data_IF_307445599301
#
_entry.id   IF_307445599301
#
_cell.length_a   1.000
_cell.length_b   1.000
_cell.length_c   1.000
_cell.angle_alpha   90.00
_cell.angle_beta   90.00
_cell.angle_gamma   90.00
#
_symmetry.space_group_name_H-M   'P 1'
#
loop_
_entity.id
_entity.type
_entity.pdbx_description
1 polymer ?
#
# COMPACT_ATOMS: atom_id res chain seq x y z
N UNK A 1 -8.01 13.14 12.09
CA UNK A 1 -7.39 12.87 11.08
C UNK A 1 -8.35 13.77 9.67
N UNK A 2 -7.44 14.29 8.75
CA UNK A 2 -7.94 14.75 7.83
C UNK A 2 -8.09 13.66 6.01
N UNK A 3 -9.51 14.23 5.43
CA UNK A 3 -8.87 13.73 3.56
C UNK A 3 -8.68 14.51 2.65
N UNK A 4 -7.63 14.31 2.11
CA UNK A 4 -8.01 15.12 0.85
C UNK A 4 -8.08 14.60 -0.13
N UNK A 5 -9.01 15.10 -1.35
CA UNK A 5 -9.56 14.59 -2.59
C UNK A 5 -9.41 15.66 -3.75
N UNK A 6 -8.72 15.50 -4.57
CA UNK A 6 -8.71 15.73 -5.99
C UNK A 6 -8.88 16.69 -6.32
N UNK A 7 -8.35 18.38 -6.77
CA UNK A 7 -8.94 19.36 -7.04
C UNK A 7 -9.09 19.74 -8.36
N UNK A 8 -9.14 18.40 -9.30
CA UNK A 8 -9.25 19.06 -10.89
C UNK A 8 -8.15 19.83 -11.02
N UNK A 9 -8.45 20.95 -11.80
CA UNK A 9 -7.39 21.72 -12.60
C UNK A 9 -5.94 22.35 -11.32
N UNK A 10 -6.96 22.32 -10.15
CA UNK A 10 -6.05 22.77 -8.57
C UNK A 10 -4.76 21.63 -8.74
N UNK A 11 -5.18 20.51 -8.52
CA UNK A 11 -4.12 19.25 -8.06
C UNK A 11 -2.57 19.27 -8.74
N UNK A 12 -2.22 19.99 -9.65
CA UNK A 12 -0.63 20.07 -9.94
C UNK A 12 0.04 20.75 -8.62
N UNK A 13 -0.86 21.98 -8.90
CA UNK A 13 -0.20 22.92 -7.21
C UNK A 13 0.20 22.42 -6.00
N UNK A 14 -0.54 21.71 -5.63
CA UNK A 14 -0.48 21.05 -3.98
C UNK A 14 0.07 19.35 -4.09
N UNK A 15 0.86 19.26 -5.57
CA UNK A 15 1.50 18.09 -5.61
C UNK A 15 2.62 17.99 -4.33
N UNK A 16 3.37 17.48 -3.93
CA UNK A 16 4.02 16.98 -2.76
C UNK A 16 5.64 17.52 -3.15
N UNK A 17 5.99 17.43 -4.27
CA UNK A 17 7.35 18.16 -4.58
C UNK A 17 7.51 19.55 -4.63
N UNK A 18 5.99 20.22 -5.23
CA UNK A 18 6.10 21.54 -5.49
C UNK A 18 5.57 22.21 -4.15
N UNK A 19 5.29 21.14 -3.38
CA UNK A 19 5.01 22.06 -1.59
C UNK A 19 6.39 21.79 -0.96
N UNK A 20 7.38 21.23 -1.42
CA UNK A 20 8.82 21.02 -0.96
C UNK A 20 8.79 19.88 0.22
N UNK A 21 7.81 19.30 -0.12
CA UNK A 21 8.23 18.01 0.86
C UNK A 21 9.04 16.75 0.14
N UNK A 22 9.34 16.88 0.79
CA UNK A 22 10.88 15.70 0.44
C UNK A 22 10.97 14.40 1.33
N UNK A 23 9.73 14.26 1.65
CA UNK A 23 9.41 12.72 2.48
C UNK A 23 8.79 12.36 1.45
N UNK A 24 8.52 10.41 1.72
CA UNK A 24 7.20 10.02 0.93
C UNK A 24 5.99 10.46 1.35
N UNK A 25 5.47 10.87 -0.17
CA UNK A 25 3.85 11.48 0.33
C UNK A 25 2.92 10.18 0.92
N UNK A 26 2.20 10.53 1.39
CA UNK A 26 1.11 9.84 2.25
C UNK A 26 0.31 9.86 0.77
N UNK A 27 -0.31 8.42 0.26
CA UNK A 27 -1.17 7.92 -0.41
C UNK A 27 -2.63 8.13 0.03
N UNK A 28 -3.42 9.15 -0.47
CA UNK A 28 -4.87 9.05 -0.60
C UNK A 28 -6.05 9.17 -1.47
N UNK A 29 -7.49 8.39 -1.43
CA UNK A 29 -8.15 8.79 -2.59
C UNK A 29 -8.59 9.98 -3.08
N UNK A 30 -8.27 9.50 -4.80
CA UNK A 30 -8.22 10.49 -5.53
C UNK A 30 -10.10 11.57 -5.44
N UNK A 31 -11.01 10.19 -5.20
CA UNK A 31 -12.15 10.71 -5.49
C UNK A 31 -13.01 9.97 -4.14
N UNK A 32 -13.78 11.04 -3.68
CA UNK A 32 -14.68 10.61 -3.04
C UNK A 32 -15.56 9.32 -3.80
N UNK A 33 -16.33 8.37 -2.30
CA UNK A 33 -17.34 7.45 -3.27
C UNK A 33 -18.82 8.47 -3.68
N UNK A 34 -19.20 7.84 -4.48
CA UNK A 34 -20.91 8.14 -4.51
C UNK A 34 -21.30 7.34 -3.69
N UNK A 35 -22.44 8.48 -2.75
CA UNK A 35 -23.21 7.70 -2.16
C UNK A 35 -24.80 8.49 -2.02
N UNK A 36 -25.24 7.61 -2.13
CA UNK A 36 -26.68 7.31 -2.62
C UNK A 36 -27.62 6.97 -1.12
N UNK A 37 -28.86 8.16 -0.71
CA UNK A 37 -29.49 8.36 0.65
C UNK A 37 -29.26 9.49 1.16
N UNK A 38 -29.46 8.86 2.73
CA UNK A 38 -29.38 10.60 3.52
C UNK A 38 -28.38 10.13 4.71
N UNK A 39 -27.95 10.92 5.56
CA UNK A 39 -26.70 11.08 6.68
C UNK A 39 -27.61 10.71 7.93
N UNK A 40 -27.24 9.29 8.22
CA UNK A 40 -27.77 9.27 9.78
C UNK A 40 -26.92 9.82 11.07
N UNK A 41 -27.54 10.29 11.93
CA UNK A 41 -26.67 10.95 13.27
C UNK A 41 -26.11 9.50 14.34
N UNK A 42 -24.85 9.23 14.38
CA UNK A 42 -24.83 8.49 14.64
C UNK A 42 -23.29 8.87 16.39
N UNK A 43 -24.26 9.71 16.90
CA UNK A 43 -23.61 10.54 17.84
C UNK A 43 -24.61 11.05 18.91
N UNK A 44 -24.52 11.00 20.09
CA UNK A 44 -25.45 11.99 21.33
C UNK A 44 -24.79 13.75 21.30
N UNK A 45 -25.69 14.45 21.72
CA UNK A 45 -25.57 15.79 21.86
C UNK A 45 -23.93 16.62 22.53
N UNK A 46 -23.58 15.41 23.68
CA UNK A 46 -21.91 15.64 23.85
C UNK A 46 -20.51 15.15 23.05
N UNK A 47 -21.17 14.52 21.73
CA UNK A 47 -20.07 14.02 20.88
C UNK A 47 -20.19 12.60 21.13
N UNK A 48 -20.37 11.70 22.12
CA UNK A 48 -20.27 10.26 22.38
C UNK A 48 -20.94 9.68 21.14
N UNK A 49 -20.68 8.43 20.99
CA UNK A 49 -21.09 7.64 19.74
C UNK A 49 -22.40 6.69 20.97
N UNK A 50 -23.33 6.65 19.77
CA UNK A 50 -24.69 5.86 20.31
C UNK A 50 -24.37 4.16 20.50
N UNK A 51 -24.80 3.81 21.45
CA UNK A 51 -24.60 2.44 21.63
C UNK A 51 -25.02 1.29 20.36
N UNK A 52 -24.07 0.08 20.46
CA UNK A 52 -24.20 -0.25 19.32
C UNK A 52 -23.62 0.00 17.94
N UNK A 53 -23.13 1.29 17.73
CA UNK A 53 -22.21 1.61 16.55
C UNK A 53 -20.45 0.92 16.71
N UNK A 54 -20.61 -0.09 15.64
CA UNK A 54 -18.96 -0.40 15.72
C UNK A 54 -17.87 0.94 15.73
N UNK A 55 -16.87 0.88 17.15
CA UNK A 55 -16.31 1.89 17.04
C UNK A 55 -15.13 1.07 16.93
N UNK A 56 -13.58 1.83 16.02
CA UNK A 56 -12.56 1.78 16.35
C UNK A 56 -11.94 0.73 17.35
N UNK A 57 -11.27 0.14 17.57
CA UNK A 57 -10.30 -0.20 19.21
C UNK A 57 -9.06 0.44 19.23
N UNK A 58 -8.47 0.66 18.01
CA UNK A 58 -7.64 1.62 17.91
C UNK A 58 -7.83 3.25 19.15
N UNK A 59 -6.85 3.54 19.89
CA UNK A 59 -6.61 5.01 20.47
C UNK A 59 -7.22 5.79 19.19
N UNK A 60 -7.64 6.96 19.88
CA UNK A 60 -8.07 8.32 19.15
C UNK A 60 -6.46 8.60 19.13
N UNK A 61 -5.37 9.26 19.83
CA UNK A 61 -4.02 9.18 20.08
C UNK A 61 -3.52 8.29 19.36
N UNK A 62 -3.69 7.28 18.33
CA UNK A 62 -2.99 6.41 17.72
C UNK A 62 -2.25 5.57 18.10
N UNK A 63 -1.72 4.37 17.90
CA UNK A 63 -0.76 3.48 18.32
C UNK A 63 0.42 3.98 18.62
N UNK A 64 0.00 4.84 20.46
CA UNK A 64 1.30 5.23 21.09
C UNK A 64 1.95 3.53 21.13
N UNK A 65 3.42 3.97 21.45
CA UNK A 65 4.15 2.77 21.49
C UNK A 65 5.57 3.83 22.54
N UNK A 66 5.83 3.21 23.41
CA UNK A 66 6.88 3.58 24.34
C UNK A 66 8.19 3.66 23.89
N UNK A 67 9.57 4.25 23.70
CA UNK A 67 10.22 4.10 23.57
C UNK A 67 11.13 2.77 23.69
N UNK A 68 10.75 2.24 24.28
CA UNK A 68 10.98 1.13 24.73
C UNK A 68 10.14 -0.21 24.17
N UNK A 69 9.36 -0.58 23.53
CA UNK A 69 8.32 -1.06 23.27
C UNK A 69 8.23 -0.72 21.55
N UNK A 70 9.59 -0.05 21.09
CA UNK A 70 9.77 0.06 20.02
C UNK A 70 10.37 -1.62 19.07
N UNK A 71 10.46 -2.23 19.75
CA UNK A 71 10.82 -3.87 19.04
C UNK A 71 10.42 -4.19 17.98
N UNK A 72 9.29 -3.72 17.51
CA UNK A 72 8.18 -4.51 16.60
C UNK A 72 7.66 -3.74 15.95
N UNK A 73 7.73 -2.15 15.52
CA UNK A 73 7.32 -1.32 14.73
C UNK A 73 7.93 -1.27 13.38
N UNK A 74 9.26 -1.25 13.31
CA UNK A 74 10.38 -1.38 12.06
C UNK A 74 9.95 -2.37 11.25
N UNK A 75 10.05 -3.96 11.72
CA UNK A 75 10.17 -4.82 11.09
C UNK A 75 8.77 -5.44 10.08
N UNK A 76 7.72 -4.14 10.67
CA UNK A 76 6.12 -4.94 10.34
C UNK A 76 5.78 -3.89 8.93
N UNK A 77 7.00 -2.53 9.30
CA UNK A 77 6.20 -1.51 8.02
C UNK A 77 7.11 -1.70 6.89
N UNK A 78 8.61 -2.06 6.99
CA UNK A 78 9.04 -2.75 5.77
C UNK A 78 8.65 -3.40 5.39
N UNK A 79 7.56 -4.58 5.75
CA UNK A 79 7.27 -5.75 4.98
C UNK A 79 5.79 -5.44 4.10
N UNK A 80 5.44 -4.50 4.29
CA UNK A 80 4.63 -3.89 3.86
C UNK A 80 5.03 -3.20 2.81
N UNK A 81 6.46 -2.27 3.02
CA UNK A 81 6.96 -1.23 1.78
C UNK A 81 7.86 -2.35 1.00
N UNK A 82 8.17 -3.29 1.20
CA UNK A 82 9.12 -4.01 0.42
C UNK A 82 8.24 -5.36 -0.55
N UNK A 83 7.48 -4.91 -0.99
CA UNK A 83 6.72 -5.90 -2.44
C UNK A 83 7.83 -5.56 -4.07
N UNK A 84 8.88 -4.74 -3.56
CA UNK A 84 9.49 -4.44 -5.00
C UNK A 84 10.95 -4.53 -4.78
N UNK A 85 11.50 -5.86 -3.58
CA UNK A 85 12.08 -5.90 -3.33
C UNK A 85 12.26 -7.29 -4.09
N UNK A 86 12.75 -7.97 -5.79
CA UNK A 86 12.99 -8.80 -6.05
C UNK A 86 14.35 -9.60 -5.11
N UNK A 87 13.52 -10.81 -4.61
CA UNK A 87 14.63 -11.56 -3.25
C UNK A 87 15.51 -12.43 -4.31
N UNK A 88 16.63 -11.81 -4.23
CA UNK A 88 17.95 -12.26 -4.88
C UNK A 88 17.32 -13.97 -5.04
N UNK A 89 16.94 -14.77 -4.16
CA UNK A 89 16.88 -15.91 -4.89
C UNK A 89 15.31 -16.40 -6.05
N UNK A 90 14.85 -15.44 -5.99
CA UNK A 90 13.42 -15.28 -7.20
C UNK A 90 14.36 -14.98 -8.53
N UNK A 91 15.49 -13.92 -8.34
CA UNK A 91 15.91 -13.63 -9.79
C UNK A 91 17.21 -14.95 -9.72
N UNK A 92 17.48 -15.50 -8.52
CA UNK A 92 18.35 -16.71 -9.27
C UNK A 92 17.18 -17.98 -9.97
N UNK A 93 16.08 -18.02 -9.35
CA UNK A 93 15.87 -18.89 -10.11
C UNK A 93 14.92 -19.09 -11.46
N UNK A 94 14.78 -17.31 -11.60
CA UNK A 94 13.85 -16.98 -13.13
C UNK A 94 15.53 -17.23 -13.53
N UNK A 95 16.89 -16.86 -13.81
CA UNK A 95 17.73 -17.22 -14.48
C UNK A 95 18.33 -18.42 -14.67
N UNK A 96 18.30 -19.73 -13.59
CA UNK A 96 17.89 -20.96 -14.06
C UNK A 96 16.65 -21.41 -15.03
N UNK A 97 15.90 -21.06 -14.96
CA UNK A 97 14.51 -21.46 -16.00
C UNK A 97 14.90 -21.07 -16.96
N UNK A 98 15.43 -19.97 -17.42
CA UNK A 98 15.66 -19.02 -18.41
C UNK A 98 17.55 -20.47 -19.22
N UNK A 99 17.63 -20.10 -18.05
CA UNK A 99 19.26 -21.01 -18.80
C UNK A 99 18.48 -22.88 -19.49
N UNK A 100 17.99 -23.51 -18.89
CA UNK A 100 17.31 -24.46 -18.89
C UNK A 100 16.71 -24.42 -20.33
N UNK A 101 15.37 -23.36 -20.39
CA UNK A 101 14.71 -23.62 -21.67
C UNK A 101 15.60 -22.77 -22.90
N UNK A 102 16.59 -22.69 -22.93
CA UNK A 102 17.81 -21.89 -24.38
C UNK A 102 18.42 -23.45 -24.36
N UNK A 103 18.82 -24.21 -23.59
CA UNK A 103 19.66 -25.31 -23.48
C UNK A 103 19.02 -26.56 -24.42
N UNK A 104 17.27 -26.98 -23.79
CA UNK A 104 16.44 -27.40 -24.47
C UNK A 104 16.12 -27.37 -25.66
N UNK A 105 16.44 -26.05 -26.24
CA UNK A 105 16.07 -25.45 -27.87
C UNK A 105 17.36 -25.96 -28.56
N UNK A 106 18.17 -25.96 -27.67
CA UNK A 106 19.23 -26.37 -28.84
C UNK A 106 19.77 -27.99 -29.17
N UNK A 107 19.08 -28.91 -28.41
CA UNK A 107 18.80 -30.39 -28.35
C UNK A 107 17.74 -30.79 -28.87
N UNK A 108 17.11 -30.03 -29.52
CA UNK A 108 15.80 -30.79 -31.09
C UNK A 108 16.80 -30.27 -32.48
N UNK A 109 17.64 -31.78 -32.62
CA UNK A 109 18.38 -31.62 -34.20
C UNK A 109 17.01 -32.87 -34.18
N UNK A 110 16.24 -32.15 -36.08
CA UNK A 110 15.47 -33.25 -36.17
C UNK A 110 16.49 -34.42 -37.14
N UNK A 111 16.01 -35.80 -35.69
CA UNK A 111 16.45 -37.06 -36.92
C UNK A 111 15.72 -37.11 -37.92
N UNK A 112 15.46 -36.96 -39.05
CA UNK A 112 14.97 -36.96 -40.32
C UNK A 112 16.20 -37.32 -41.18
N UNK A 113 15.69 -38.48 -41.76
CA UNK A 113 16.21 -38.80 -42.82
C UNK A 113 17.48 -39.53 -43.50
N UNK A 114 17.86 -40.72 -43.48
CA UNK A 114 17.92 -41.85 -44.48
C UNK A 114 17.76 -42.95 -43.92
#
# INVERSE_FOLDING_TARGET
MSLTFHANQFENAYSPGRLRNWEIPKQYKKKPRSLNGYTRIIANNNGHLLAGIPKRKESVWGSYTGTWDMKNYYTSRQKQQNNTFRTTTQQITQAQYTYTQHLTLYHKIPETGI
#
